data_IF_047426463694
#
_entry.id   IF_047426463694
#
_cell.length_a   1.000
_cell.length_b   1.000
_cell.length_c   1.000
_cell.angle_alpha   90.00
_cell.angle_beta   90.00
_cell.angle_gamma   90.00
#
_symmetry.space_group_name_H-M   'P 1'
#
loop_
_entity.id
_entity.type
_entity.pdbx_description
1 polymer ?
#
# COMPACT_ATOMS: atom_id res chain seq x y z
N UNK A 1 -16.62 -9.00 -1.05
CA UNK A 1 -16.22 -10.06 -1.20
C UNK A 1 -15.12 -10.35 -0.31
N UNK A 2 -13.66 -9.64 -0.54
CA UNK A 2 -12.47 -10.12 0.12
C UNK A 2 -12.63 -9.82 1.80
N UNK A 3 -13.28 -8.52 2.03
CA UNK A 3 -13.17 -7.89 3.26
C UNK A 3 -13.78 -9.15 4.08
N UNK A 4 -14.89 -10.00 3.79
CA UNK A 4 -16.07 -10.54 4.20
C UNK A 4 -15.08 -11.93 4.23
N UNK A 5 -14.54 -12.64 3.66
CA UNK A 5 -13.67 -13.46 3.65
C UNK A 5 -12.39 -13.20 4.64
N UNK A 6 -11.73 -12.16 4.93
CA UNK A 6 -10.98 -11.76 5.87
C UNK A 6 -11.80 -11.94 7.48
N UNK A 7 -12.91 -10.94 7.34
CA UNK A 7 -14.12 -11.50 8.85
C UNK A 7 -14.11 -12.87 8.92
N UNK A 8 -14.69 -13.97 7.90
CA UNK A 8 -14.57 -15.06 8.08
C UNK A 8 -13.47 -16.16 8.62
N UNK A 9 -12.39 -15.76 7.94
CA UNK A 9 -11.16 -16.16 7.96
C UNK A 9 -10.79 -15.95 10.01
N UNK A 10 -10.84 -14.87 9.92
CA UNK A 10 -10.69 -14.24 11.58
C UNK A 10 -11.32 -14.95 12.85
N UNK A 11 -12.85 -15.04 12.49
CA UNK A 11 -13.74 -15.39 13.27
C UNK A 11 -13.45 -17.49 13.68
N UNK A 12 -12.87 -18.00 12.34
CA UNK A 12 -12.60 -19.57 12.56
C UNK A 12 -10.99 -19.49 13.53
N UNK A 13 -9.61 -18.54 13.38
CA UNK A 13 -8.72 -18.68 14.14
C UNK A 13 -9.27 -17.81 15.13
N UNK A 14 -10.22 -17.83 16.09
CA UNK A 14 -10.05 -17.16 17.57
C UNK A 14 -10.39 -17.90 18.42
N UNK A 15 -9.18 -19.10 18.45
CA UNK A 15 -7.96 -19.72 19.35
C UNK A 15 -7.58 -18.75 20.27
N UNK A 16 -7.38 -18.38 21.06
CA UNK A 16 -6.65 -17.65 21.92
C UNK A 16 -5.20 -18.21 22.22
N UNK A 17 -4.55 -18.26 21.17
CA UNK A 17 -3.03 -18.63 21.36
C UNK A 17 -2.23 -18.11 22.07
N UNK A 18 -1.76 -18.34 23.05
CA UNK A 18 -0.79 -17.45 24.14
C UNK A 18 0.15 -16.49 23.19
N UNK A 19 0.32 -15.55 23.58
CA UNK A 19 1.48 -14.41 22.65
C UNK A 19 2.64 -14.97 23.19
N UNK A 20 3.64 -15.79 22.36
CA UNK A 20 4.50 -16.02 22.18
C UNK A 20 5.79 -14.88 22.35
N UNK A 21 6.96 -14.70 22.89
CA UNK A 21 8.00 -13.34 22.28
C UNK A 21 8.12 -13.77 21.02
N UNK A 22 8.18 -12.21 20.31
CA UNK A 22 8.39 -12.07 18.97
C UNK A 22 10.02 -13.17 18.65
N UNK A 23 10.59 -13.67 19.18
CA UNK A 23 11.88 -14.58 18.55
C UNK A 23 11.72 -15.96 18.87
N UNK A 24 10.38 -16.16 19.49
CA UNK A 24 10.43 -17.46 19.86
C UNK A 24 9.16 -17.88 18.83
N UNK A 25 8.58 -16.72 18.13
CA UNK A 25 7.90 -17.01 16.94
C UNK A 25 8.17 -17.66 15.86
N UNK A 26 7.79 -18.90 15.35
CA UNK A 26 8.12 -19.50 14.28
C UNK A 26 6.91 -19.57 13.53
N UNK A 27 6.95 -19.15 12.17
CA UNK A 27 5.72 -19.87 10.91
C UNK A 27 6.01 -21.05 10.41
N UNK A 28 4.54 -21.43 10.74
CA UNK A 28 4.49 -23.07 9.95
C UNK A 28 5.18 -23.12 8.67
N UNK A 29 5.70 -24.12 8.13
CA UNK A 29 6.22 -24.32 6.66
C UNK A 29 4.82 -23.71 5.43
N UNK A 30 4.12 -24.64 6.15
CA UNK A 30 2.36 -24.65 5.31
C UNK A 30 2.57 -22.95 4.54
N UNK A 31 2.69 -22.07 5.53
CA UNK A 31 2.98 -20.75 5.20
C UNK A 31 4.04 -20.19 4.06
N UNK A 32 4.94 -20.98 4.52
CA UNK A 32 6.77 -20.25 3.66
C UNK A 32 6.43 -20.68 2.06
N UNK A 33 6.14 -21.67 1.72
CA UNK A 33 5.52 -22.00 0.22
C UNK A 33 4.45 -21.63 -0.57
N UNK A 34 4.22 -21.34 -1.47
CA UNK A 34 3.27 -21.43 -2.35
C UNK A 34 2.20 -22.71 -2.85
N UNK A 35 1.09 -22.80 -3.09
CA UNK A 35 0.40 -23.82 -3.58
C UNK A 35 1.18 -25.00 -4.99
N UNK A 36 2.40 -23.92 -5.33
CA UNK A 36 2.70 -24.76 -6.66
C UNK A 36 4.42 -25.26 -5.78
N UNK A 37 4.63 -25.24 -4.08
CA UNK A 37 5.74 -25.91 -3.93
C UNK A 37 6.65 -24.78 -3.80
N UNK A 38 6.84 -23.32 -3.97
CA UNK A 38 7.81 -22.60 -4.33
C UNK A 38 8.08 -22.06 -2.72
N UNK A 39 9.31 -21.50 -2.60
CA UNK A 39 9.26 -20.94 -1.44
C UNK A 39 8.91 -19.40 -1.73
N UNK A 40 8.36 -18.49 -1.15
CA UNK A 40 8.19 -17.40 -1.18
C UNK A 40 8.12 -16.51 0.10
N UNK A 41 8.30 -17.03 0.97
CA UNK A 41 8.70 -16.20 2.54
C UNK A 41 9.90 -16.41 2.93
N UNK A 42 10.56 -14.88 3.26
CA UNK A 42 12.03 -15.06 4.29
C UNK A 42 11.64 -14.23 5.33
N UNK A 43 12.26 -14.97 6.28
CA UNK A 43 12.35 -14.60 8.14
C UNK A 43 13.59 -13.63 8.24
N UNK A 44 13.20 -12.06 8.42
CA UNK A 44 14.55 -11.65 8.35
C UNK A 44 14.57 -10.94 10.02
N UNK A 45 15.79 -11.11 10.52
CA UNK A 45 16.17 -10.69 12.11
C UNK A 45 17.16 -9.14 12.26
N UNK A 46 16.32 -8.05 12.32
CA UNK A 46 17.74 -6.76 12.57
C UNK A 46 17.57 -6.25 14.02
N UNK A 47 18.80 -6.96 14.74
CA UNK A 47 18.88 -6.83 16.19
C UNK A 47 17.38 -7.27 17.17
N UNK A 48 16.75 -6.76 17.58
CA UNK A 48 15.08 -6.93 18.22
C UNK A 48 14.07 -6.66 17.77
N UNK A 49 14.35 -6.36 16.32
CA UNK A 49 13.10 -6.00 15.04
C UNK A 49 13.12 -7.37 14.15
N UNK A 50 12.16 -7.66 13.67
CA UNK A 50 11.85 -8.95 12.72
C UNK A 50 10.82 -8.70 11.92
N UNK A 51 11.70 -8.81 10.21
CA UNK A 51 10.71 -8.46 8.86
C UNK A 51 9.74 -9.92 8.55
N UNK A 52 8.87 -10.40 8.40
CA UNK A 52 8.37 -11.78 7.94
C UNK A 52 7.92 -10.88 6.30
N UNK A 53 8.64 -11.80 5.34
CA UNK A 53 9.00 -10.79 4.09
C UNK A 53 8.01 -12.08 3.27
N UNK A 54 7.13 -11.83 2.45
CA UNK A 54 6.46 -12.53 1.47
C UNK A 54 6.85 -12.03 -0.09
N UNK A 55 7.28 -12.78 -0.70
CA UNK A 55 6.79 -12.25 -2.81
C UNK A 55 7.61 -13.69 -3.25
N UNK A 56 7.40 -13.57 -4.59
CA UNK A 56 8.06 -14.65 -5.37
C UNK A 56 9.30 -13.82 -6.38
N UNK A 57 9.96 -14.25 -7.10
CA UNK A 57 10.48 -13.98 -7.97
C UNK A 57 9.77 -13.67 -9.10
N UNK A 58 8.63 -13.70 -9.95
CA UNK A 58 8.16 -13.56 -10.64
C UNK A 58 7.23 -12.03 -9.71
N UNK A 59 6.65 -11.98 -8.65
CA UNK A 59 6.37 -11.00 -8.22
C UNK A 59 7.57 -10.03 -8.39
N UNK A 60 8.60 -9.94 -8.08
CA UNK A 60 10.35 -9.06 -8.04
C UNK A 60 10.35 -8.90 -9.32
N UNK A 61 9.84 -9.90 -10.67
CA UNK A 61 10.40 -9.52 -11.71
C UNK A 61 9.14 -8.68 -12.48
N UNK A 62 7.64 -8.30 -12.17
CA UNK A 62 6.95 -7.47 -11.96
C UNK A 62 7.27 -6.09 -11.49
N UNK A 63 7.22 -6.46 -10.02
CA UNK A 63 7.66 -5.01 -9.44
C UNK A 63 9.09 -4.27 -10.54
N UNK A 64 10.15 -4.81 -10.64
CA UNK A 64 10.88 -4.69 -11.61
C UNK A 64 10.66 -3.55 -13.03
N UNK A 65 9.61 -4.08 -13.27
CA UNK A 65 8.77 -3.63 -14.87
C UNK A 65 8.40 -2.39 -14.58
N UNK A 66 7.20 -2.76 -13.52
CA UNK A 66 6.73 -1.26 -12.89
C UNK A 66 7.36 -0.07 -12.87
N UNK A 67 6.76 1.03 -13.39
CA UNK A 67 7.55 2.66 -13.24
C UNK A 67 6.76 2.96 -11.98
N UNK A 68 5.83 2.58 -11.60
CA UNK A 68 4.93 3.27 -10.73
C UNK A 68 4.51 2.35 -9.32
N UNK A 69 5.24 2.46 -8.09
CA UNK A 69 4.85 1.70 -6.86
C UNK A 69 3.67 2.13 -5.94
N UNK A 70 3.31 1.21 -5.20
CA UNK A 70 2.01 1.82 -4.29
C UNK A 70 2.64 1.14 -2.85
N UNK A 71 3.41 1.98 -1.97
CA UNK A 71 3.57 1.10 -1.01
C UNK A 71 2.63 1.87 0.46
N UNK A 72 2.05 1.24 0.52
CA UNK A 72 1.15 0.69 1.90
C UNK A 72 1.29 0.03 3.17
N UNK A 73 0.99 0.87 4.31
CA UNK A 73 1.14 0.37 5.56
C UNK A 73 -0.40 0.14 6.34
N UNK A 74 -0.56 -0.93 6.80
CA UNK A 74 -2.01 -0.73 7.20
C UNK A 74 -1.90 -1.95 8.24
N UNK A 75 -2.65 -1.68 9.09
CA UNK A 75 -2.62 -1.82 10.97
C UNK A 75 -4.25 -2.43 11.57
N UNK A 76 -5.18 -2.56 10.80
CA UNK A 76 -6.59 -2.86 11.50
C UNK A 76 -6.67 -4.24 11.11
N UNK A 77 -5.61 -5.15 10.73
CA UNK A 77 -5.63 -6.51 10.50
C UNK A 77 -3.98 -7.29 11.15
N UNK A 78 -3.23 -6.43 11.68
CA UNK A 78 -1.94 -7.07 12.14
C UNK A 78 -2.41 -8.17 13.75
N UNK A 79 -1.49 -9.59 13.61
CA UNK A 79 -1.56 -10.30 14.90
C UNK A 79 -0.90 -9.30 15.73
N UNK A 80 -0.74 -9.36 17.11
CA UNK A 80 -0.21 -8.83 17.94
C UNK A 80 1.29 -8.63 18.51
N UNK A 81 2.15 -9.63 17.83
CA UNK A 81 3.24 -9.75 17.48
C UNK A 81 3.93 -8.91 16.50
N UNK A 82 3.11 -8.52 15.52
CA UNK A 82 3.60 -7.29 14.36
C UNK A 82 2.93 -6.00 14.81
N UNK A 83 4.03 -4.97 14.19
CA UNK A 83 3.63 -3.62 14.55
C UNK A 83 2.26 -3.39 13.49
N UNK A 84 2.68 -3.89 12.15
CA UNK A 84 2.35 -3.75 10.74
C UNK A 84 2.13 -4.70 9.70
N UNK A 85 1.33 -4.80 8.85
CA UNK A 85 1.42 -5.14 7.50
C UNK A 85 1.73 -3.98 6.02
N UNK A 86 2.93 -4.38 6.03
CA UNK A 86 3.15 -3.36 4.64
C UNK A 86 3.19 -4.20 3.83
N UNK A 87 3.01 -3.57 2.62
CA UNK A 87 2.34 -4.29 1.11
C UNK A 87 3.12 -3.03 0.11
N UNK A 88 3.79 -3.54 -1.07
CA UNK A 88 3.99 -2.95 -2.18
C UNK A 88 3.33 -3.50 -3.39
N UNK A 89 2.35 -2.56 -3.87
CA UNK A 89 1.57 -2.75 -4.95
C UNK A 89 2.31 -2.32 -6.28
N UNK A 90 1.96 -2.83 -7.65
CA UNK A 90 1.99 -2.34 -8.39
C UNK A 90 0.99 -2.39 -9.61
N UNK A 91 0.94 -1.82 -11.05
CA UNK A 91 0.17 -1.97 -12.04
C UNK A 91 0.44 -3.42 -12.54
N UNK A 92 -0.25 -4.35 -12.66
CA UNK A 92 0.01 -6.00 -13.38
C UNK A 92 -1.34 -6.11 -14.46
N UNK A 93 -1.31 -6.07 -15.86
CA UNK A 93 -1.82 -6.30 -17.08
C UNK A 93 -1.23 -5.13 -18.42
N UNK A 94 -2.15 -5.49 -19.23
CA UNK A 94 -1.51 -4.98 -20.10
C UNK A 94 -2.33 -3.69 -20.21
N UNK A 95 -1.78 -2.31 -21.06
CA UNK A 95 -2.25 -1.23 -21.23
C UNK A 95 -4.40 -0.43 -21.05
N UNK A 96 -5.33 -1.93 -21.52
CA UNK A 96 -6.46 -2.03 -21.49
C UNK A 96 -7.20 -2.55 -20.66
N UNK A 97 -6.46 -3.27 -19.72
CA UNK A 97 -6.56 -3.77 -18.34
C UNK A 97 -5.85 -4.13 -17.24
N UNK A 98 -5.20 -2.74 -16.95
CA UNK A 98 -4.12 -2.33 -15.97
C UNK A 98 -4.86 -2.75 -14.42
N UNK A 99 -4.40 -3.90 -13.49
CA UNK A 99 -5.04 -3.84 -12.22
C UNK A 99 -3.89 -3.72 -11.50
N UNK A 100 -4.01 -2.91 -9.98
CA UNK A 100 -2.95 -2.59 -9.19
C UNK A 100 -2.81 -3.69 -8.08
N UNK A 101 -2.06 -4.73 -8.33
CA UNK A 101 -1.41 -5.94 -7.54
C UNK A 101 -0.45 -5.72 -6.49
N UNK A 102 -0.99 -6.32 -5.11
CA UNK A 102 -0.37 -6.60 -4.53
C UNK A 102 0.86 -7.50 -4.79
N UNK A 103 2.79 -7.00 -5.09
CA UNK A 103 3.39 -8.22 -5.45
C UNK A 103 4.18 -8.59 -3.76
N UNK A 104 4.45 -7.83 -3.19
CA UNK A 104 5.29 -8.05 -1.73
C UNK A 104 4.59 -7.61 -0.78
N UNK A 105 4.69 -8.24 0.21
CA UNK A 105 4.17 -8.35 1.89
C UNK A 105 5.30 -8.52 2.60
N UNK A 106 5.15 -7.45 3.89
CA UNK A 106 5.92 -7.28 4.89
C UNK A 106 5.25 -7.35 6.57
N UNK A 107 5.50 -8.59 7.33
CA UNK A 107 4.72 -8.04 8.61
C UNK A 107 6.17 -7.59 9.45
N UNK A 108 5.56 -6.49 10.30
CA UNK A 108 7.16 -5.50 11.03
C UNK A 108 6.43 -5.59 12.08
N UNK A 109 7.56 -5.90 12.68
CA UNK A 109 7.25 -5.62 14.57
C UNK A 109 7.86 -4.06 14.76
N UNK A 110 8.19 -3.17 13.83
CA UNK A 110 8.34 -2.09 14.25
C UNK A 110 7.85 -0.86 12.73
N UNK A 111 7.90 0.34 13.10
CA UNK A 111 7.92 1.53 12.03
C UNK A 111 8.74 2.54 11.77
N UNK A 112 9.91 1.69 12.27
CA UNK A 112 11.60 2.64 12.23
C UNK A 112 11.45 2.80 11.02
N UNK A 113 12.55 4.03 10.56
CA UNK A 113 13.05 4.24 9.20
C UNK A 113 13.75 3.13 9.22
N UNK A 114 14.74 2.67 10.29
CA UNK A 114 16.00 1.84 10.08
C UNK A 114 15.12 0.41 9.48
N UNK A 115 13.83 -0.14 10.14
CA UNK A 115 12.85 -1.15 9.72
C UNK A 115 12.59 -1.62 8.31
N UNK A 116 12.17 0.22 7.58
CA UNK A 116 11.71 0.05 6.24
C UNK A 116 13.09 0.23 5.41
N UNK A 117 14.03 0.85 5.41
CA UNK A 117 15.65 0.86 4.98
C UNK A 117 16.22 -0.77 4.66
N UNK A 118 16.02 -1.54 6.14
CA UNK A 118 16.53 -3.05 5.88
C UNK A 118 15.32 -3.89 4.81
N UNK A 119 14.24 -3.77 5.02
CA UNK A 119 13.09 -4.27 3.84
C UNK A 119 13.74 -3.99 2.46
N UNK A 120 14.13 -2.60 2.43
CA UNK A 120 14.01 -2.19 0.76
C UNK A 120 15.59 -2.39 0.60
N UNK A 121 16.07 -2.79 1.36
CA UNK A 121 17.92 -3.32 1.08
C UNK A 121 17.30 -4.99 0.77
N UNK A 122 17.11 -5.64 1.27
CA UNK A 122 16.20 -7.13 1.77
C UNK A 122 15.91 -7.37 0.41
N UNK A 123 15.10 -6.27 -0.34
CA UNK A 123 14.02 -6.14 -1.95
C UNK A 123 15.26 -6.49 -2.63
N UNK A 124 16.26 -5.11 -2.63
CA UNK A 124 17.29 -5.26 -3.30
C UNK A 124 18.27 -6.43 -3.88
N UNK A 125 18.74 -7.28 -2.33
CA UNK A 125 19.59 -8.61 -2.61
C UNK A 125 18.81 -9.41 -3.37
N UNK A 126 17.00 -9.68 -2.84
CA UNK A 126 16.90 -10.56 -3.77
C UNK A 126 16.42 -10.41 -4.89
N UNK A 127 16.80 -9.01 -5.55
CA UNK A 127 16.49 -9.43 -6.96
C UNK A 127 17.60 -9.32 -7.68
N UNK A 128 19.06 -8.79 -7.01
CA UNK A 128 20.56 -8.38 -7.18
C UNK A 128 20.24 -10.17 -7.32
N UNK A 129 19.86 -11.38 -6.68
CA UNK A 129 20.39 -12.68 -7.13
C UNK A 129 20.19 -13.04 -7.32
N UNK A 130 18.92 -12.19 -8.83
CA UNK A 130 18.69 -12.57 -9.51
C UNK A 130 18.88 -11.65 -11.41
N UNK A 131 20.07 -11.34 -11.00
CA UNK A 131 20.17 -10.24 -11.94
C UNK A 131 19.40 -9.54 -12.11
N UNK A 132 18.59 -8.85 -11.28
CA UNK A 132 17.30 -7.83 -11.80
C UNK A 132 17.73 -6.32 -10.89
N UNK A 133 17.13 -4.98 -11.36
CA UNK A 133 17.75 -3.76 -10.09
C UNK A 133 16.31 -3.30 -10.24
N UNK A 134 15.95 -3.36 -8.92
CA UNK A 134 14.29 -2.19 -9.11
C UNK A 134 14.69 -0.72 -9.00
N UNK A 135 13.85 0.15 -9.67
CA UNK A 135 14.05 1.38 -10.29
C UNK A 135 12.78 1.58 -10.53
N UNK A 136 12.10 2.53 -9.61
CA UNK A 136 10.72 2.81 -10.43
C UNK A 136 11.08 4.28 -10.54
N UNK A 137 9.90 5.22 -11.34
CA UNK A 137 10.63 6.33 -11.65
C UNK A 137 9.25 7.27 -10.16
N UNK A 138 8.37 6.51 -10.36
CA UNK A 138 7.57 6.95 -9.11
C UNK A 138 7.18 5.68 -7.96
N UNK A 139 6.88 6.57 -6.53
CA UNK A 139 6.41 5.83 -5.36
C UNK A 139 5.60 6.44 -4.46
N UNK A 140 4.38 6.56 -4.69
CA UNK A 140 3.36 6.88 -3.68
C UNK A 140 2.89 5.96 -2.46
N UNK A 141 3.30 7.01 -1.43
CA UNK A 141 3.64 6.13 0.05
C UNK A 141 2.31 7.05 0.90
N UNK A 142 1.96 6.43 2.22
CA UNK A 142 1.47 7.35 2.95
C UNK A 142 2.47 8.46 3.40
N UNK A 143 2.09 8.89 4.22
CA UNK A 143 2.81 10.21 4.84
C UNK A 143 3.88 9.80 5.77
N UNK A 144 3.99 8.65 6.18
CA UNK A 144 4.74 8.47 7.46
C UNK A 144 6.47 8.36 6.66
N UNK A 145 7.13 9.49 7.66
CA UNK A 145 8.79 10.42 7.11
C UNK A 145 9.55 9.11 6.95
N UNK A 146 9.64 7.67 8.24
CA UNK A 146 10.43 7.16 8.26
C UNK A 146 10.29 5.84 6.50
N UNK A 147 9.11 6.04 6.44
CA UNK A 147 9.06 5.26 5.02
C UNK A 147 9.06 6.07 4.07
N UNK A 148 9.01 7.22 3.88
CA UNK A 148 9.63 8.34 2.70
C UNK A 148 11.55 8.60 2.60
N UNK A 149 12.29 8.57 3.83
CA UNK A 149 13.39 8.63 4.32
C UNK A 149 13.66 7.54 3.73
N UNK A 150 13.42 6.20 3.91
CA UNK A 150 13.97 4.45 3.51
C UNK A 150 14.23 4.77 2.04
N UNK A 151 12.93 5.39 1.36
CA UNK A 151 12.43 5.59 -0.24
C UNK A 151 13.52 5.98 -0.78
N UNK A 152 14.15 7.03 0.04
CA UNK A 152 14.94 7.98 -0.92
C UNK A 152 15.89 7.38 -0.71
N UNK A 153 16.62 7.00 0.13
CA UNK A 153 17.80 6.52 0.64
C UNK A 153 17.84 5.62 -0.78
N UNK A 154 16.82 4.16 -1.05
CA UNK A 154 17.42 3.16 -1.35
C UNK A 154 17.16 3.05 -3.23
N UNK A 155 16.27 4.29 -3.44
CA UNK A 155 15.64 4.69 -4.51
C UNK A 155 15.76 6.10 -4.99
N UNK A 156 17.11 6.91 -4.56
CA UNK A 156 17.04 7.94 -4.60
C UNK A 156 16.83 8.77 -6.09
N UNK A 157 16.52 8.32 -7.57
CA UNK A 157 15.78 8.37 -8.31
C UNK A 157 14.54 8.30 -8.56
N UNK A 158 13.63 7.71 -7.47
CA UNK A 158 12.08 8.02 -7.79
C UNK A 158 11.86 8.89 -6.94
N UNK A 159 10.57 9.64 -7.80
CA UNK A 159 9.90 10.42 -7.24
C UNK A 159 9.26 10.13 -5.92
N UNK A 160 8.91 10.52 -4.83
CA UNK A 160 8.27 10.12 -4.32
C UNK A 160 6.76 11.00 -4.21
N UNK A 161 5.70 10.75 -4.23
CA UNK A 161 4.56 11.13 -4.06
C UNK A 161 3.87 11.17 -3.02
N UNK A 162 2.95 11.79 -2.08
CA UNK A 162 2.19 11.93 -1.04
C UNK A 162 0.35 10.92 -1.62
N UNK A 163 -0.05 10.00 -1.05
CA UNK A 163 -1.25 9.47 -1.26
C UNK A 163 -2.44 10.80 -0.93
N UNK A 164 -2.90 11.12 -2.21
CA UNK A 164 -3.79 11.99 -1.57
C UNK A 164 -5.27 11.25 -0.72
N UNK A 165 -5.27 10.30 -0.88
CA UNK A 165 -6.72 9.72 -0.20
C UNK A 165 -6.41 9.72 1.46
N UNK A 166 -4.48 9.71 1.77
CA UNK A 166 -4.50 9.57 2.83
C UNK A 166 -4.40 10.51 3.38
N UNK A 167 -4.10 11.71 2.68
CA UNK A 167 -4.33 13.36 2.98
C UNK A 167 -5.76 13.66 3.56
N UNK A 168 -6.66 13.34 2.53
CA UNK A 168 -7.91 13.51 2.85
C UNK A 168 -8.76 13.07 3.73
N UNK A 169 -7.95 11.92 4.31
CA UNK A 169 -8.54 10.87 5.73
C UNK A 169 -7.87 11.95 6.92
N UNK A 170 -6.49 11.95 6.69
CA UNK A 170 -6.08 12.90 7.77
C UNK A 170 -6.93 14.41 8.17
N UNK A 171 -7.30 14.97 7.02
CA UNK A 171 -7.82 16.39 7.13
C UNK A 171 -8.89 16.15 7.66
N UNK A 172 -9.68 14.97 7.43
CA UNK A 172 -10.89 14.54 7.23
C UNK A 172 -11.41 14.56 9.44
N UNK A 173 -10.12 13.24 9.88
CA UNK A 173 -9.99 13.10 11.15
C UNK A 173 -9.61 14.46 12.12
N UNK A 174 -8.61 15.72 11.28
CA UNK A 174 -8.59 16.92 11.99
C UNK A 174 -9.22 17.67 12.37
N UNK A 175 -10.41 17.80 11.13
CA UNK A 175 -11.96 18.19 11.00
C UNK A 175 -12.59 18.09 12.29
N UNK A 176 -12.76 16.70 12.02
CA UNK A 176 -13.11 15.83 13.39
C UNK A 176 -12.77 16.05 15.09
N UNK A 177 -11.65 16.48 14.88
CA UNK A 177 -11.12 16.50 16.65
C UNK A 177 -11.22 18.25 16.69
N UNK A 178 -12.40 18.97 15.89
CA UNK A 178 -12.25 20.45 15.79
C UNK A 178 -11.19 21.40 15.49
N UNK A 179 -10.52 20.57 14.22
CA UNK A 179 -8.93 21.75 13.82
C UNK A 179 -10.01 22.38 12.14
N UNK A 180 -9.73 23.90 12.46
CA UNK A 180 -9.87 24.19 10.83
C UNK A 180 -9.72 23.37 9.84
N UNK A 181 -10.48 23.07 8.94
CA UNK A 181 -10.76 22.49 7.72
C UNK A 181 -9.45 23.13 6.65
N UNK A 182 -8.70 22.77 6.04
CA UNK A 182 -7.41 23.69 5.43
C UNK A 182 -8.06 24.15 4.23
N UNK A 183 -7.41 25.13 3.71
CA UNK A 183 -7.56 25.95 2.62
C UNK A 183 -7.92 25.18 1.29
N UNK A 184 -8.94 25.20 0.83
CA UNK A 184 -9.08 24.47 -0.25
C UNK A 184 -8.65 25.34 -1.70
N UNK A 185 -7.66 24.91 -2.68
CA UNK A 185 -7.33 25.52 -3.82
C UNK A 185 -8.37 26.04 -4.41
N UNK A 186 -8.14 27.19 -4.65
CA UNK A 186 -9.51 28.01 -5.59
C UNK A 186 -9.89 26.80 -6.97
N UNK A 187 -9.12 26.61 -7.27
CA UNK A 187 -9.07 25.08 -8.87
C UNK A 187 -10.02 24.05 -7.94
N UNK A 188 -9.91 23.77 -6.83
CA UNK A 188 -10.78 22.33 -6.00
C UNK A 188 -11.95 22.95 -5.90
N UNK A 189 -12.02 24.17 -5.44
CA UNK A 189 -13.57 25.02 -5.24
C UNK A 189 -14.06 25.42 -6.38
N UNK A 190 -13.24 25.39 -7.79
CA UNK A 190 -14.20 25.87 -8.80
C UNK A 190 -14.77 24.67 -9.69
N UNK A 191 -13.70 23.57 -9.46
CA UNK A 191 -14.33 22.16 -9.78
C UNK A 191 -15.48 21.79 -9.47
N UNK A 192 -15.49 21.89 -7.84
CA UNK A 192 -16.61 21.40 -6.91
C UNK A 192 -17.45 22.41 -7.08
N UNK A 193 -17.83 23.19 -7.25
CA UNK A 193 -18.63 24.23 -7.88
C UNK A 193 -19.79 23.79 -9.30
N UNK A 194 -18.68 23.56 -9.45
CA UNK A 194 -19.33 23.22 -11.16
C UNK A 194 -19.74 21.62 -11.23
N UNK A 195 -19.08 20.21 -10.38
CA UNK A 195 -19.96 19.30 -10.31
C UNK A 195 -21.05 19.91 -9.61
N UNK A 196 -20.88 19.66 -8.37
CA UNK A 196 -22.22 20.65 -7.47
C UNK A 196 -23.90 20.72 -8.45
N UNK A 197 -22.96 21.87 -9.55
CA UNK A 197 -23.72 22.34 -10.64
C UNK A 197 -24.34 21.01 -11.74
N UNK A 198 -23.57 19.81 -12.07
CA UNK A 198 -24.27 19.30 -12.99
C UNK A 198 -25.01 18.25 -12.16
N UNK A 199 -24.71 18.23 -10.83
CA UNK A 199 -25.62 17.10 -9.91
C UNK A 199 -26.77 17.71 -9.64
N UNK A 200 -26.68 19.06 -8.60
CA UNK A 200 -28.10 20.00 -9.08
C UNK A 200 -29.40 19.88 -10.05
N UNK A 201 -28.47 20.02 -11.27
CA UNK A 201 -29.72 19.94 -12.51
C UNK A 201 -29.72 18.42 -12.98
N UNK A 202 -29.46 17.51 -12.68
CA UNK A 202 -29.70 16.17 -12.71
C UNK A 202 -31.17 15.52 -13.60
N UNK A 203 -32.01 16.24 -13.01
CA UNK A 203 -33.77 15.97 -13.15
C UNK A 203 -33.79 16.58 -15.14
N UNK A 204 -33.40 17.72 -15.16
CA UNK A 204 -33.12 18.25 -16.55
C UNK A 204 -32.40 17.74 -17.24
N UNK A 205 -31.26 16.61 -17.08
CA UNK A 205 -30.29 16.02 -18.14
C UNK A 205 -31.14 14.87 -18.56
N UNK A 206 -30.50 14.52 -19.59
CA UNK A 206 -30.57 13.22 -20.03
C UNK A 206 -29.18 12.83 -19.60
N UNK A 207 -29.47 11.01 -19.17
CA UNK A 207 -28.23 10.16 -18.67
C UNK A 207 -27.38 10.71 -19.37
N UNK A 208 -26.77 10.69 -20.62
CA UNK A 208 -25.90 10.98 -21.57
C UNK A 208 -25.02 12.49 -21.18
N UNK A 209 -25.67 13.29 -21.26
CA UNK A 209 -25.37 14.69 -20.93
C UNK A 209 -25.36 15.16 -19.37
N UNK A 210 -26.14 14.07 -18.50
CA UNK A 210 -25.38 14.62 -17.44
C UNK A 210 -23.77 13.45 -16.91
N UNK A 211 -23.55 12.59 -18.12
CA UNK A 211 -22.00 11.76 -18.10
C UNK A 211 -21.57 12.83 -18.69
N UNK A 212 -22.06 13.27 -19.59
CA UNK A 212 -20.76 14.02 -20.33
C UNK A 212 -20.60 15.20 -19.31
N UNK A 213 -21.15 16.22 -18.93
CA UNK A 213 -21.09 17.25 -18.02
C UNK A 213 -19.86 16.95 -16.69
N UNK A 214 -20.53 15.48 -15.85
CA UNK A 214 -19.42 14.54 -15.50
C UNK A 214 -17.66 14.34 -15.71
N UNK A 215 -17.92 13.89 -16.77
CA UNK A 215 -16.87 13.84 -18.01
C UNK A 215 -15.74 14.78 -18.08
N UNK A 216 -15.93 16.25 -18.39
CA UNK A 216 -15.70 17.59 -18.76
C UNK A 216 -14.42 18.24 -17.12
N UNK A 217 -15.36 17.88 -16.38
CA UNK A 217 -15.12 18.02 -14.80
C UNK A 217 -13.97 16.96 -14.75
N UNK A 218 -13.66 16.04 -14.94
CA UNK A 218 -12.71 15.17 -14.56
C UNK A 218 -11.67 15.08 -15.39
N UNK A 219 -11.14 15.55 -16.64
CA UNK A 219 -10.27 15.65 -17.82
C UNK A 219 -9.47 16.81 -17.27
N UNK A 220 -9.15 17.20 -16.39
CA UNK A 220 -8.04 18.08 -15.87
C UNK A 220 -6.81 17.38 -15.19
#
# INVERSE_FOLDING_TARGET
ALRQQIKRAKRVFDEEVETQPLNDFKLPDAYSITFSGVPFMKDITDGTERILLFTTNENLKWLQEAKFWIMDGTFKTVPTLFRQLYSSHAPAGGNVNSQIIPLVYALMSAKSEELYQRLSQELNELVDGNKLKLNPDFVLTDFEKGLINAVKSEFPTAQSKGCRFHLVEMEIEKSMRGEPAPKKRKEDEDTEVKIQNVIADRGNRSTTDFLRGIADNLSL
#
